data_IF_181560368877
#
_entry.id   IF_181560368877
#
_cell.length_a   1.000
_cell.length_b   1.000
_cell.length_c   1.000
_cell.angle_alpha   90.00
_cell.angle_beta   90.00
_cell.angle_gamma   90.00
#
_symmetry.space_group_name_H-M   'P 1'
#
loop_
_entity.id
_entity.type
_entity.pdbx_description
1 polymer ?
#
# COMPACT_ATOMS: atom_id res chain seq x y z
N UNK A 1 -22.98 -1.28 -3.21
CA UNK A 1 -21.70 -1.67 -3.47
C UNK A 1 -20.94 -0.28 -3.64
N UNK A 2 -21.14 0.55 -4.59
CA UNK A 2 -20.47 1.52 -5.23
C UNK A 2 -20.30 2.54 -3.86
N UNK A 3 -21.30 2.98 -3.43
CA UNK A 3 -21.30 3.43 -2.08
C UNK A 3 -20.37 3.39 -0.76
N UNK A 4 -19.49 2.28 -0.90
CA UNK A 4 -18.81 1.85 0.11
C UNK A 4 -17.53 2.04 -0.34
N UNK A 5 -17.16 2.41 -1.84
CA UNK A 5 -15.71 2.80 -2.20
C UNK A 5 -15.03 1.19 -2.86
N UNK A 6 -16.05 0.59 -2.99
CA UNK A 6 -15.57 -0.59 -3.91
C UNK A 6 -16.37 -0.80 -5.56
N UNK A 7 -15.30 -0.99 -6.30
CA UNK A 7 -15.47 -0.62 -7.80
C UNK A 7 -15.79 -2.13 -8.41
N UNK A 8 -16.23 -2.59 -8.76
CA UNK A 8 -16.66 -3.77 -9.78
C UNK A 8 -16.01 -3.45 -11.12
N UNK A 9 -14.61 -4.20 -11.02
CA UNK A 9 -13.47 -3.88 -12.65
C UNK A 9 -13.52 -5.03 -13.25
N UNK A 10 -14.21 -6.45 -12.75
CA UNK A 10 -14.20 -7.18 -13.83
C UNK A 10 -15.82 -8.12 -13.92
N UNK A 11 -16.41 -7.80 -15.29
CA UNK A 11 -17.69 -8.99 -14.92
C UNK A 11 -18.03 -9.77 -16.55
N UNK A 12 -18.00 -10.95 -15.58
CA UNK A 12 -18.56 -11.91 -16.85
C UNK A 12 -19.48 -11.73 -17.30
N UNK A 13 -19.60 -11.38 -18.43
CA UNK A 13 -21.22 -11.11 -18.94
C UNK A 13 -21.87 -12.37 -19.12
N UNK A 14 -21.29 -13.25 -19.91
CA UNK A 14 -21.71 -14.74 -20.25
C UNK A 14 -22.59 -15.05 -19.02
N UNK A 15 -22.16 -15.18 -17.76
CA UNK A 15 -22.75 -15.75 -16.20
C UNK A 15 -23.02 -14.99 -15.24
N UNK A 16 -23.83 -13.20 -15.95
CA UNK A 16 -23.73 -12.25 -15.05
C UNK A 16 -23.12 -12.62 -13.69
N UNK A 17 -21.64 -12.66 -13.69
CA UNK A 17 -20.78 -12.60 -12.45
C UNK A 17 -19.89 -11.59 -12.48
N UNK A 18 -19.70 -11.44 -11.26
CA UNK A 18 -18.77 -10.34 -10.80
C UNK A 18 -17.31 -11.42 -10.14
N UNK A 19 -16.56 -10.48 -11.46
CA UNK A 19 -15.16 -11.71 -11.35
C UNK A 19 -13.97 -10.67 -10.39
N UNK A 20 -14.02 -9.49 -10.42
CA UNK A 20 -13.18 -8.56 -10.30
C UNK A 20 -13.46 -7.53 -9.22
N UNK A 21 -13.13 -7.51 -7.90
CA UNK A 21 -13.65 -5.99 -7.29
C UNK A 21 -12.39 -5.45 -6.74
N UNK A 22 -12.20 -4.16 -6.80
CA UNK A 22 -11.14 -2.83 -6.23
C UNK A 22 -11.84 -2.05 -5.37
N UNK A 23 -11.07 -1.83 -4.42
CA UNK A 23 -11.42 -0.48 -3.06
C UNK A 23 -10.14 0.49 -3.93
N UNK A 24 -10.73 1.41 -4.02
CA UNK A 24 -9.57 2.61 -4.55
C UNK A 24 -9.35 3.83 -3.58
N UNK A 25 -9.82 3.52 -1.90
CA UNK A 25 -9.28 4.14 -1.04
C UNK A 25 -8.36 3.55 -0.41
N UNK A 26 -8.25 2.09 -0.96
CA UNK A 26 -6.57 1.19 -0.27
C UNK A 26 -5.56 1.11 -1.37
N UNK A 27 -4.01 1.15 -0.75
CA UNK A 27 -3.24 1.60 -2.01
C UNK A 27 -2.78 0.61 -2.48
N UNK A 28 -3.54 -0.95 -1.97
CA UNK A 28 -3.54 -1.39 -3.44
C UNK A 28 -4.91 -2.71 -2.54
N UNK A 29 -5.91 -2.78 -3.53
CA UNK A 29 -6.47 -3.66 -3.29
C UNK A 29 -7.38 -4.51 -4.34
N UNK A 30 -7.61 -5.83 -4.49
CA UNK A 30 -7.79 -6.43 -5.84
C UNK A 30 -8.30 -8.24 -5.22
N UNK A 31 -9.84 -8.14 -5.40
CA UNK A 31 -10.51 -9.41 -5.15
C UNK A 31 -10.91 -10.01 -6.68
N UNK A 32 -10.50 -11.36 -6.42
CA UNK A 32 -10.66 -12.43 -7.97
C UNK A 32 -11.17 -13.34 -7.24
N UNK A 33 -12.35 -13.73 -8.00
CA UNK A 33 -13.40 -14.87 -7.93
C UNK A 33 -12.48 -16.26 -8.51
N UNK A 34 -11.82 -15.72 -9.65
CA UNK A 34 -11.19 -17.31 -10.44
C UNK A 34 -9.75 -17.38 -9.43
N UNK A 35 -9.12 -18.84 -10.03
CA UNK A 35 -7.90 -19.08 -9.37
C UNK A 35 -6.37 -18.35 -10.27
N UNK A 36 -5.90 -17.09 -9.76
CA UNK A 36 -4.55 -16.98 -10.98
C UNK A 36 -3.65 -17.86 -10.74
N UNK A 37 -3.68 -18.54 -9.41
CA UNK A 37 -2.50 -19.40 -8.89
C UNK A 37 -2.47 -20.76 -10.14
N UNK A 38 -3.23 -20.59 -10.22
CA UNK A 38 -2.97 -22.35 -11.42
C UNK A 38 -2.29 -21.48 -12.83
N UNK A 39 -2.64 -20.32 -13.21
CA UNK A 39 -1.91 -19.43 -14.05
C UNK A 39 -0.75 -18.70 -13.95
N UNK A 40 0.06 -18.86 -12.64
CA UNK A 40 1.19 -18.61 -12.32
C UNK A 40 1.82 -19.15 -12.83
N UNK A 41 3.64 -18.98 -12.90
CA UNK A 41 4.42 -19.45 -13.02
C UNK A 41 5.78 -19.20 -12.89
N UNK A 42 7.01 -19.86 -12.03
CA UNK A 42 8.50 -20.04 -11.45
C UNK A 42 8.96 -18.21 -12.34
N UNK A 43 8.92 -18.68 -13.93
CA UNK A 43 9.28 -17.62 -14.59
C UNK A 43 8.55 -16.84 -15.42
N UNK A 44 7.22 -16.93 -15.19
CA UNK A 44 6.34 -15.95 -15.17
C UNK A 44 5.35 -15.60 -14.69
N UNK A 45 5.41 -14.68 -13.34
CA UNK A 45 4.58 -14.61 -12.04
C UNK A 45 2.97 -14.07 -13.05
N UNK A 46 1.99 -14.29 -12.70
CA UNK A 46 0.46 -13.63 -12.37
C UNK A 46 1.16 -12.04 -12.38
N UNK A 47 0.35 -11.22 -12.78
CA UNK A 47 0.84 -9.67 -12.64
C UNK A 47 -0.12 -9.51 -11.57
N UNK A 48 -1.30 -9.92 -10.70
CA UNK A 48 -1.98 -9.70 -9.78
C UNK A 48 -0.86 -10.12 -8.70
N UNK A 49 0.06 -10.63 -8.76
CA UNK A 49 1.06 -11.55 -7.56
C UNK A 49 2.26 -10.66 -7.63
N UNK A 50 3.23 -9.82 -8.94
CA UNK A 50 4.08 -8.77 -8.70
C UNK A 50 2.86 -7.57 -8.52
N UNK A 51 2.42 -7.51 -8.97
CA UNK A 51 1.67 -6.08 -8.57
C UNK A 51 1.45 -5.83 -7.27
N UNK A 52 1.29 -6.72 -6.38
CA UNK A 52 0.61 -7.36 -5.23
C UNK A 52 2.31 -6.84 -4.29
N UNK A 53 3.59 -7.33 -4.79
CA UNK A 53 4.49 -7.67 -3.72
C UNK A 53 5.28 -6.11 -4.14
N UNK A 54 5.10 -5.69 -5.63
CA UNK A 54 5.64 -3.97 -5.31
C UNK A 54 4.80 -3.15 -4.95
N UNK A 55 3.74 -3.31 -4.46
CA UNK A 55 2.49 -2.30 -3.50
C UNK A 55 3.40 -2.25 -2.43
N UNK A 56 3.30 -3.70 -1.72
CA UNK A 56 4.03 -4.13 -0.75
C UNK A 56 5.11 -3.31 0.02
N UNK A 57 6.09 -3.41 -1.36
CA UNK A 57 7.70 -2.77 -1.36
C UNK A 57 7.07 -1.38 -0.61
N UNK A 58 6.92 -0.93 -1.69
CA UNK A 58 6.33 0.85 -2.02
C UNK A 58 5.65 1.01 -0.57
N UNK A 59 4.88 0.35 0.34
CA UNK A 59 4.22 0.91 1.12
C UNK A 59 5.28 0.51 2.62
N UNK A 60 5.95 -0.17 2.42
CA UNK A 60 6.85 -0.55 3.30
C UNK A 60 7.97 0.82 3.34
N UNK A 61 8.63 1.54 2.38
CA UNK A 61 9.78 1.60 1.82
C UNK A 61 9.22 3.44 2.44
N UNK A 62 7.67 3.51 1.90
CA UNK A 62 6.99 4.91 2.73
C UNK A 62 6.60 4.93 4.54
N UNK A 63 6.60 3.84 5.09
CA UNK A 63 6.55 3.68 6.20
C UNK A 63 8.03 3.85 7.32
N UNK A 64 9.02 3.03 6.40
CA UNK A 64 10.31 3.54 6.74
C UNK A 64 10.76 4.86 6.90
N UNK A 65 11.04 5.77 5.72
CA UNK A 65 10.93 7.14 5.46
C UNK A 65 10.33 8.02 6.21
N UNK A 66 8.77 7.97 6.93
CA UNK A 66 8.50 8.33 7.99
C UNK A 66 9.13 8.39 9.41
N UNK A 67 9.28 6.94 9.68
CA UNK A 67 9.84 6.77 10.78
C UNK A 67 11.55 7.68 11.11
N UNK A 68 12.28 7.34 9.86
CA UNK A 68 13.51 8.11 9.87
C UNK A 68 13.32 9.86 9.94
N UNK A 69 12.36 9.94 9.02
CA UNK A 69 12.17 11.80 9.26
C UNK A 69 11.92 12.33 10.56
N UNK A 70 10.99 11.45 10.98
CA UNK A 70 10.15 11.66 12.44
C UNK A 70 11.67 11.34 13.62
N UNK A 71 12.06 10.66 13.64
CA UNK A 71 13.45 10.26 14.05
C UNK A 71 14.58 11.78 14.27
N UNK A 72 14.54 11.80 13.30
CA UNK A 72 15.62 12.65 12.74
C UNK A 72 15.18 14.18 13.27
N UNK A 73 13.83 14.60 13.12
CA UNK A 73 12.93 16.10 13.45
C UNK A 73 13.14 15.82 15.22
N UNK A 74 12.78 14.64 15.68
CA UNK A 74 12.84 14.92 17.31
C UNK A 74 14.44 15.29 17.85
N UNK A 75 15.11 14.92 17.05
CA UNK A 75 16.83 14.99 17.71
C UNK A 75 17.23 16.21 17.50
N UNK A 76 16.59 16.98 16.20
CA UNK A 76 17.03 18.51 16.14
C UNK A 76 16.08 18.98 16.92
N UNK A 77 15.10 18.93 17.31
CA UNK A 77 14.35 19.38 17.86
C UNK A 77 14.64 19.71 20.05
N UNK A 78 14.99 18.53 20.15
CA UNK A 78 15.82 18.45 21.02
C UNK A 78 16.69 18.80 21.55
N UNK A 79 18.01 19.05 20.56
CA UNK A 79 19.22 19.81 20.46
C UNK A 79 19.05 21.24 20.82
N UNK A 80 18.37 22.26 19.88
CA UNK A 80 17.61 23.36 19.36
C UNK A 80 17.11 24.03 21.08
N UNK A 81 16.24 23.03 22.02
CA UNK A 81 15.55 23.69 23.64
C UNK A 81 16.63 23.13 24.13
N UNK A 82 17.83 22.41 24.33
CA UNK A 82 18.82 22.55 25.29
C UNK A 82 19.53 23.23 25.33
N UNK A 83 20.41 23.68 23.88
CA UNK A 83 20.79 25.13 23.59
C UNK A 83 20.88 26.10 23.89
N UNK A 84 19.12 26.72 23.73
CA UNK A 84 18.45 27.52 23.76
C UNK A 84 18.44 27.99 25.51
N UNK A 85 18.55 26.72 26.80
CA UNK A 85 18.08 26.94 27.81
C UNK A 85 19.81 27.39 28.85
N UNK A 86 20.92 26.58 27.97
CA UNK A 86 22.04 27.20 27.96
C UNK A 86 22.94 28.13 27.87
N UNK A 87 22.21 28.81 27.42
CA UNK A 87 22.15 30.72 26.49
C UNK A 87 21.27 31.09 27.87
N UNK A 88 20.27 30.89 28.41
CA UNK A 88 19.54 32.22 28.84
C UNK A 88 19.55 31.48 30.71
N UNK A 89 20.98 30.84 31.04
CA UNK A 89 21.77 30.38 32.69
C UNK A 89 22.40 31.73 32.69
#
# INVERSE_FOLDING_TARGET
>A
FDKNGMTLSGVCKERDLIEIIEIKEHPWYIGVQFHPEFKSRPLSPHPLFTSFVEASLKQHMQQTTHKKKMSSKIKRTGYKKEVSKSLNS
#
